data_IF_576259800642
#
_entry.id   IF_576259800642
#
_cell.length_a   1.000
_cell.length_b   1.000
_cell.length_c   1.000
_cell.angle_alpha   90.00
_cell.angle_beta   90.00
_cell.angle_gamma   90.00
#
_symmetry.space_group_name_H-M   'P 1'
#
loop_
_entity.id
_entity.type
_entity.pdbx_description
1 polymer ?
#
# COMPACT_ATOMS: atom_id res chain seq x y z
N UNK A 1 -36.88 -11.49 -39.39
CA UNK A 1 -36.86 -11.71 -38.01
C UNK A 1 -34.70 -11.83 -38.68
N UNK A 2 -34.47 -10.48 -37.63
CA UNK A 2 -33.12 -9.92 -37.34
C UNK A 2 -32.87 -10.52 -35.94
N UNK A 3 -32.23 -11.20 -35.59
CA UNK A 3 -31.27 -11.39 -34.52
C UNK A 3 -30.54 -10.32 -34.25
N UNK A 4 -30.94 -9.90 -32.66
CA UNK A 4 -30.17 -8.64 -32.53
C UNK A 4 -29.80 -9.41 -31.17
N UNK A 5 -28.82 -9.78 -31.25
CA UNK A 5 -27.70 -10.56 -30.19
C UNK A 5 -26.72 -9.86 -29.75
N UNK A 6 -26.07 -8.70 -30.17
CA UNK A 6 -24.73 -8.06 -30.55
C UNK A 6 -24.63 -6.91 -29.70
N UNK A 7 -25.47 -6.18 -28.57
CA UNK A 7 -25.32 -5.37 -27.87
C UNK A 7 -25.19 -5.85 -26.59
N UNK A 8 -25.06 -6.98 -25.82
CA UNK A 8 -25.10 -6.67 -24.85
C UNK A 8 -23.92 -7.51 -23.92
N UNK A 9 -22.49 -8.00 -25.17
CA UNK A 9 -21.41 -8.08 -24.53
C UNK A 9 -20.46 -7.10 -24.78
N UNK A 10 -21.14 -5.86 -25.62
CA UNK A 10 -19.73 -5.01 -25.66
C UNK A 10 -19.58 -3.87 -24.62
N UNK A 11 -20.93 -3.66 -23.80
CA UNK A 11 -21.14 -2.50 -22.69
C UNK A 11 -21.01 -3.57 -21.63
N UNK A 12 -20.42 -4.94 -21.54
CA UNK A 12 -20.20 -5.45 -20.11
C UNK A 12 -18.97 -5.40 -20.11
N UNK A 13 -18.17 -5.56 -21.05
CA UNK A 13 -17.15 -5.12 -21.30
C UNK A 13 -16.30 -3.81 -21.17
N UNK A 14 -17.10 -2.47 -21.70
CA UNK A 14 -16.72 -1.49 -20.77
C UNK A 14 -17.06 -1.07 -19.41
N UNK A 15 -17.71 -2.42 -18.83
CA UNK A 15 -17.79 -1.84 -17.46
C UNK A 15 -16.69 -2.26 -16.65
N UNK A 16 -16.26 -3.30 -17.03
CA UNK A 16 -15.08 -4.38 -16.46
C UNK A 16 -13.70 -3.80 -16.60
N UNK A 17 -12.76 -3.98 -15.64
CA UNK A 17 -11.12 -3.55 -16.22
C UNK A 17 -10.79 -4.19 -17.13
N UNK A 18 -9.75 -3.66 -18.35
CA UNK A 18 -9.03 -4.18 -19.11
C UNK A 18 -8.15 -5.01 -18.62
N UNK A 19 -7.33 -6.15 -19.47
CA UNK A 19 -6.53 -6.81 -18.69
C UNK A 19 -5.29 -5.84 -18.53
N UNK A 20 -4.85 -4.46 -18.77
CA UNK A 20 -3.81 -3.70 -18.70
C UNK A 20 -4.70 -2.77 -17.50
N UNK A 21 -5.58 -2.45 -17.49
CA UNK A 21 -6.22 -1.89 -16.32
C UNK A 21 -6.08 -3.21 -14.57
N UNK A 22 -6.32 -4.14 -15.45
CA UNK A 22 -5.75 -5.08 -13.89
C UNK A 22 -4.20 -5.19 -13.69
N UNK A 23 -3.57 -5.44 -14.48
CA UNK A 23 -2.40 -5.14 -14.33
C UNK A 23 -1.74 -3.90 -13.57
N UNK A 24 -2.28 -2.83 -14.25
CA UNK A 24 -1.55 -1.35 -13.30
C UNK A 24 -2.07 -1.45 -11.63
N UNK A 25 -3.63 -1.60 -11.53
CA UNK A 25 -4.44 -2.07 -10.01
C UNK A 25 -3.28 -3.17 -9.68
N UNK A 26 -3.02 -4.05 -10.07
CA UNK A 26 -2.21 -5.12 -8.93
C UNK A 26 -0.83 -4.34 -9.11
N UNK A 27 0.09 -3.80 -9.91
CA UNK A 27 1.34 -2.61 -9.06
C UNK A 27 0.88 -1.70 -8.31
N UNK A 28 -0.29 -1.31 -8.57
CA UNK A 28 -0.39 -0.23 -7.56
C UNK A 28 -0.68 -0.65 -6.04
N UNK A 29 -1.47 -1.76 -5.95
CA UNK A 29 -2.18 -2.51 -4.94
C UNK A 29 -0.39 -3.05 -4.32
N UNK A 30 0.68 -3.56 -5.39
CA UNK A 30 1.72 -4.62 -4.49
C UNK A 30 2.27 -3.47 -4.27
N UNK A 31 2.69 -2.34 -4.45
CA UNK A 31 3.78 -0.92 -4.08
C UNK A 31 3.02 -0.10 -2.72
N UNK A 32 1.75 -0.28 -2.50
CA UNK A 32 1.03 0.08 -1.67
C UNK A 32 1.63 -0.58 -0.24
N UNK A 33 0.68 -1.86 -0.47
CA UNK A 33 0.68 -2.83 -0.12
C UNK A 33 1.98 -3.32 0.76
N UNK A 34 3.49 -3.57 -0.11
CA UNK A 34 4.64 -3.21 0.63
C UNK A 34 4.96 -2.41 1.61
N UNK A 35 4.16 -0.87 1.41
CA UNK A 35 4.89 0.22 2.13
C UNK A 35 3.74 -0.08 3.55
N UNK A 36 3.10 -0.46 3.56
CA UNK A 36 1.82 -1.46 4.58
C UNK A 36 2.43 -2.23 5.19
N UNK A 37 3.31 -3.26 4.93
CA UNK A 37 3.55 -4.55 5.53
C UNK A 37 4.73 -4.27 6.60
N UNK A 38 5.51 -2.97 5.97
CA UNK A 38 6.82 -2.97 6.64
C UNK A 38 5.89 -1.75 7.95
N UNK A 39 5.00 -1.26 7.53
CA UNK A 39 4.53 -0.64 9.20
C UNK A 39 3.94 -1.45 10.32
N UNK A 40 3.18 -3.03 9.56
CA UNK A 40 2.85 -3.72 10.14
C UNK A 40 4.12 -4.51 11.14
N UNK A 41 5.06 -4.89 10.21
CA UNK A 41 5.77 -5.19 11.30
C UNK A 41 6.55 -4.53 12.20
N UNK A 42 6.66 -2.95 12.23
CA UNK A 42 7.06 -2.21 13.06
C UNK A 42 5.92 -2.54 14.29
N UNK A 43 4.55 -3.14 14.20
CA UNK A 43 3.64 -2.64 15.25
C UNK A 43 3.57 -4.37 15.76
N UNK A 44 3.61 -5.24 15.00
CA UNK A 44 3.59 -6.98 15.30
C UNK A 44 4.97 -7.06 15.86
N UNK A 45 6.15 -6.20 15.70
CA UNK A 45 7.69 -6.80 15.92
C UNK A 45 7.71 -8.29 15.65
N UNK A 46 7.37 -8.00 14.44
CA UNK A 46 7.68 -9.79 14.00
C UNK A 46 7.85 -9.27 12.42
N UNK A 47 8.54 -10.08 11.59
CA UNK A 47 8.67 -10.60 10.23
C UNK A 47 7.39 -10.87 9.42
N UNK A 48 7.02 -9.98 8.69
CA UNK A 48 5.95 -9.40 7.93
C UNK A 48 6.01 -9.47 6.31
N UNK A 49 5.61 -10.15 5.53
CA UNK A 49 6.20 -10.78 4.35
C UNK A 49 4.55 -10.73 3.63
N UNK A 50 4.50 -9.40 2.69
CA UNK A 50 2.86 -9.61 1.71
C UNK A 50 3.62 -9.72 0.40
N UNK A 51 2.90 -10.90 -0.23
CA UNK A 51 3.23 -11.36 -1.55
C UNK A 51 2.54 -10.52 -2.82
N UNK A 52 3.10 -10.72 -3.88
CA UNK A 52 2.76 -10.13 -5.08
C UNK A 52 0.91 -10.50 -5.35
N UNK A 53 0.24 -9.27 -5.37
CA UNK A 53 -0.87 -9.78 -5.44
C UNK A 53 -1.89 -10.23 -7.04
N UNK A 54 -2.79 -10.66 -6.60
CA UNK A 54 -4.01 -11.39 -7.82
C UNK A 54 -5.28 -10.89 -7.73
N UNK A 55 -5.14 -10.31 -8.94
CA UNK A 55 -6.16 -9.25 -9.28
C UNK A 55 -7.53 -10.06 -9.72
N UNK A 56 -8.85 -10.10 -9.29
CA UNK A 56 -9.82 -10.73 -9.97
C UNK A 56 -11.20 -9.94 -10.09
N UNK A 57 -11.95 -9.89 -10.71
CA UNK A 57 -13.67 -10.14 -10.34
C UNK A 57 -14.14 -10.74 -9.63
N UNK A 58 -14.97 -10.19 -8.52
CA UNK A 58 -15.71 -11.29 -7.49
C UNK A 58 -17.08 -10.56 -7.24
N UNK A 59 -18.00 -10.93 -6.49
CA UNK A 59 -19.44 -10.57 -5.80
C UNK A 59 -19.21 -11.65 -4.33
N UNK A 60 -20.83 -11.14 -4.24
CA UNK A 60 -20.60 -11.32 -2.46
C UNK A 60 -20.92 -12.95 -2.54
N UNK A 61 -21.55 -13.98 -3.41
CA UNK A 61 -21.53 -15.32 -3.37
C UNK A 61 -20.16 -15.55 -3.15
N UNK A 62 -19.39 -15.38 -3.88
CA UNK A 62 -17.99 -15.79 -4.35
C UNK A 62 -17.10 -15.92 -2.78
N UNK A 63 -16.99 -14.52 -1.86
CA UNK A 63 -16.77 -14.31 -0.76
C UNK A 63 -17.04 -15.30 0.14
N UNK A 64 -18.72 -15.43 -0.37
CA UNK A 64 -19.45 -16.52 0.92
C UNK A 64 -18.39 -17.41 1.20
N UNK A 65 -18.63 -17.85 -0.32
CA UNK A 65 -18.20 -19.79 -0.57
C UNK A 65 -16.72 -19.93 -0.47
N UNK A 66 -15.82 -18.65 -0.57
CA UNK A 66 -14.11 -18.54 0.32
C UNK A 66 -13.85 -18.43 1.80
N UNK A 67 -15.19 -18.73 2.43
CA UNK A 67 -14.53 -18.80 4.02
C UNK A 67 -15.60 -19.49 4.71
N UNK A 68 -15.09 -20.74 5.25
CA UNK A 68 -15.72 -21.48 6.30
C UNK A 68 -16.39 -21.07 8.13
N UNK A 69 -15.26 -19.82 8.26
CA UNK A 69 -15.58 -19.04 9.50
C UNK A 69 -16.04 -17.74 9.02
N UNK A 70 -16.28 -16.94 10.28
CA UNK A 70 -16.45 -15.22 10.52
C UNK A 70 -15.04 -14.96 10.10
N UNK A 71 -15.38 -13.75 9.41
CA UNK A 71 -14.10 -12.76 9.03
C UNK A 71 -14.45 -11.36 9.50
N UNK A 72 -12.86 -10.62 9.19
CA UNK A 72 -13.66 -9.32 10.07
C UNK A 72 -13.20 -8.49 8.42
N UNK A 73 -14.50 -7.59 8.58
CA UNK A 73 -14.30 -6.85 7.68
C UNK A 73 -13.87 -5.11 8.01
N UNK A 74 -13.16 -4.45 7.11
CA UNK A 74 -12.55 -3.16 7.94
C UNK A 74 -12.40 -2.54 6.50
N UNK A 75 -13.34 -1.79 7.28
CA UNK A 75 -14.06 -0.36 5.91
C UNK A 75 -12.67 0.75 6.31
N UNK A 76 -12.44 1.22 5.09
CA UNK A 76 -11.61 2.48 5.07
C UNK A 76 -12.01 3.12 3.77
N UNK A 77 -12.55 4.61 4.15
CA UNK A 77 -12.81 5.54 2.89
C UNK A 77 -11.48 6.39 2.46
N UNK A 78 -11.67 6.78 1.73
CA UNK A 78 -10.84 7.91 0.90
C UNK A 78 -11.63 9.33 1.32
N UNK A 79 -10.77 10.07 1.89
CA UNK A 79 -11.52 11.26 2.03
C UNK A 79 -11.46 12.90 1.46
N UNK A 80 -10.22 12.39 1.07
CA UNK A 80 -9.09 13.16 0.61
C UNK A 80 -8.24 12.72 -1.18
N UNK A 81 -8.59 13.31 -2.57
CA UNK A 81 -7.89 12.87 -3.85
C UNK A 81 -8.04 11.73 -4.20
N UNK A 82 -8.97 10.81 -3.84
CA UNK A 82 -9.81 10.02 -4.68
C UNK A 82 -11.22 9.72 -3.87
N UNK A 83 -12.19 9.37 -4.79
CA UNK A 83 -13.85 9.15 -4.31
C UNK A 83 -13.56 7.92 -4.10
N UNK A 84 -14.00 6.99 -3.10
CA UNK A 84 -14.65 5.73 -2.88
C UNK A 84 -14.23 4.79 -1.87
N UNK A 85 -14.14 3.75 -1.21
CA UNK A 85 -14.24 2.90 -0.55
C UNK A 85 -13.33 1.73 -0.58
N UNK A 86 -12.18 1.44 0.45
CA UNK A 86 -11.64 0.01 0.16
C UNK A 86 -12.42 -0.89 1.24
N UNK A 87 -12.23 -2.28 1.70
CA UNK A 87 -12.53 -2.98 2.14
C UNK A 87 -11.67 -3.63 2.10
N UNK A 88 -10.96 -4.13 3.27
CA UNK A 88 -9.87 -5.08 3.86
C UNK A 88 -11.12 -6.44 4.83
N UNK A 89 -10.69 -7.42 4.00
CA UNK A 89 -10.83 -8.95 4.96
C UNK A 89 -9.91 -9.45 5.48
N UNK A 90 -10.19 -10.10 6.45
CA UNK A 90 -9.29 -11.04 7.28
C UNK A 90 -9.69 -12.26 8.01
N UNK A 91 -9.30 -12.98 7.84
CA UNK A 91 -9.74 -14.12 9.04
C UNK A 91 -9.60 -13.91 10.41
N UNK A 92 -10.55 -14.18 11.09
CA UNK A 92 -10.46 -14.38 12.71
C UNK A 92 -8.94 -14.23 13.68
N UNK A 93 -8.95 -15.39 13.09
CA UNK A 93 -7.57 -16.05 13.68
C UNK A 93 -6.47 -14.86 13.72
N UNK A 94 -5.93 -14.48 12.29
CA UNK A 94 -4.82 -13.68 11.70
C UNK A 94 -5.66 -12.38 12.78
N UNK A 95 -6.54 -11.86 12.90
CA UNK A 95 -6.73 -10.71 13.93
C UNK A 95 -6.75 -10.69 14.93
N UNK A 96 -6.89 -12.23 15.75
CA UNK A 96 -6.35 -12.21 17.26
C UNK A 96 -4.98 -12.24 17.29
N UNK A 97 -4.01 -12.83 16.39
CA UNK A 97 -2.60 -12.98 15.96
C UNK A 97 -1.87 -11.24 15.66
N UNK A 98 -2.94 -10.57 15.44
CA UNK A 98 -2.10 -9.39 15.12
C UNK A 98 -2.29 -8.70 16.45
N UNK A 99 -3.41 -8.88 16.85
CA UNK A 99 -3.76 -7.86 18.27
C UNK A 99 -3.15 -8.28 19.34
N UNK A 100 -2.64 -10.05 19.47
CA UNK A 100 -2.03 -10.37 20.73
C UNK A 100 -0.78 -9.46 20.62
N UNK A 101 0.12 -9.87 19.26
CA UNK A 101 1.51 -9.73 19.18
C UNK A 101 1.51 -7.71 19.70
N UNK A 102 0.63 -7.07 19.13
CA UNK A 102 0.73 -5.58 19.69
C UNK A 102 0.41 -4.89 20.56
N UNK A 103 -0.67 -6.02 21.78
CA UNK A 103 -0.65 -6.00 23.03
C UNK A 103 0.34 -6.42 23.43
N UNK A 104 1.79 -6.91 23.15
CA UNK A 104 2.91 -7.56 23.72
C UNK A 104 2.89 -8.99 24.35
N UNK A 105 1.68 -9.79 23.69
CA UNK A 105 2.21 -11.08 23.38
C UNK A 105 2.64 -11.93 22.75
N UNK A 106 2.72 -13.10 22.33
CA UNK A 106 3.66 -13.86 21.74
C UNK A 106 2.78 -14.21 20.07
N UNK A 107 1.78 -13.68 20.06
CA UNK A 107 1.11 -14.29 19.07
C UNK A 107 0.27 -15.66 18.70
N UNK A 108 0.05 -16.07 20.39
CA UNK A 108 -0.34 -17.58 20.50
C UNK A 108 -1.92 -17.66 21.47
N UNK A 109 -2.39 -16.74 22.01
CA UNK A 109 -3.29 -16.21 22.23
C UNK A 109 -4.66 -15.96 21.46
N UNK A 110 -5.01 -17.32 20.98
CA UNK A 110 -5.74 -16.99 19.58
C UNK A 110 -7.45 -17.54 20.31
N UNK A 111 -7.68 -18.50 21.66
CA UNK A 111 -8.82 -19.23 22.00
C UNK A 111 -9.75 -17.72 22.43
N UNK A 112 -9.25 -17.08 22.80
CA UNK A 112 -10.53 -16.17 23.51
C UNK A 112 -11.40 -15.75 22.09
N UNK A 113 -12.97 -15.51 22.38
CA UNK A 113 -13.47 -14.61 21.49
C UNK A 113 -13.07 -13.35 21.12
N UNK A 114 -13.42 -12.84 19.57
CA UNK A 114 -13.22 -11.65 19.49
C UNK A 114 -14.55 -10.35 19.44
N UNK A 115 -13.71 -9.78 20.50
CA UNK A 115 -14.32 -8.80 21.00
C UNK A 115 -13.64 -6.66 20.74
N UNK A 116 -14.44 -6.23 21.26
CA UNK A 116 -14.35 -5.08 20.90
C UNK A 116 -12.76 -4.34 21.62
N UNK A 117 -12.22 -5.42 22.04
CA UNK A 117 -10.64 -4.90 22.23
C UNK A 117 -9.51 -5.45 21.03
N UNK A 118 -10.20 -6.34 20.74
CA UNK A 118 -9.28 -6.64 18.85
C UNK A 118 -9.78 -5.53 18.09
N UNK A 119 -11.26 -5.45 17.61
CA UNK A 119 -11.71 -4.96 16.57
C UNK A 119 -11.04 -3.12 16.73
N UNK A 120 -11.04 -3.09 18.18
CA UNK A 120 -10.21 -1.32 18.21
C UNK A 120 -8.63 -1.59 17.86
N UNK A 121 -7.83 -2.71 18.24
CA UNK A 121 -6.74 -3.10 18.16
C UNK A 121 -6.43 -3.08 16.50
N UNK A 122 -7.13 -3.54 16.22
CA UNK A 122 -7.01 -3.80 14.54
C UNK A 122 -7.08 -2.78 13.94
N UNK A 123 -8.19 -2.31 13.88
CA UNK A 123 -8.55 -0.97 13.32
C UNK A 123 -7.87 0.26 13.54
N UNK A 124 -6.61 0.28 14.15
CA UNK A 124 -5.79 1.04 14.55
C UNK A 124 -4.69 0.13 13.68
N UNK A 125 -4.21 -0.59 13.96
CA UNK A 125 -3.16 -1.41 13.22
C UNK A 125 -3.36 -0.92 11.78
N UNK A 126 -4.53 -1.23 10.34
CA UNK A 126 -4.86 -0.91 10.05
C UNK A 126 -5.02 0.57 9.31
N UNK A 127 -5.49 1.73 10.64
CA UNK A 127 -5.13 3.09 10.30
C UNK A 127 -4.03 3.10 9.66
N UNK A 128 -2.38 2.94 10.61
CA UNK A 128 -1.19 2.90 10.45
C UNK A 128 -1.23 2.54 9.08
N UNK A 129 -1.27 1.34 8.50
CA UNK A 129 -0.74 0.52 7.70
C UNK A 129 -1.45 1.07 6.61
N UNK A 130 -2.63 1.36 6.51
CA UNK A 130 -3.51 2.03 5.16
C UNK A 130 -3.02 3.45 5.56
N UNK A 131 -2.71 4.51 6.07
CA UNK A 131 -1.88 5.93 6.05
C UNK A 131 -0.97 5.34 5.52
N UNK A 132 0.03 4.33 5.57
CA UNK A 132 1.37 4.50 4.69
C UNK A 132 1.16 3.88 3.10
N UNK A 133 0.27 2.89 3.25
CA UNK A 133 -0.29 2.91 1.78
C UNK A 133 -0.55 3.82 0.79
N UNK A 134 -1.79 4.89 1.60
CA UNK A 134 -2.08 6.22 1.16
C UNK A 134 -0.94 7.25 0.84
N UNK A 135 -0.10 7.35 1.59
CA UNK A 135 1.21 7.75 1.56
C UNK A 135 2.03 7.13 0.33
N UNK A 136 2.26 6.27 -0.23
CA UNK A 136 2.94 5.47 -1.27
C UNK A 136 2.05 5.81 -2.64
N UNK A 137 0.37 6.01 -2.48
CA UNK A 137 -0.20 5.74 -3.62
C UNK A 137 -0.18 7.45 -3.87
N UNK A 138 -0.16 8.26 -2.60
CA UNK A 138 -0.03 9.75 -2.91
C UNK A 138 1.23 10.35 -3.97
N UNK A 139 2.21 9.96 -3.54
CA UNK A 139 2.99 9.81 -4.46
C UNK A 139 2.99 9.61 -6.12
N UNK A 140 2.28 7.98 -6.39
CA UNK A 140 2.41 7.34 -7.34
C UNK A 140 1.20 8.36 -8.14
N UNK A 141 0.62 8.77 -7.51
CA UNK A 141 -0.56 9.82 -7.96
C UNK A 141 -0.38 11.15 -8.40
N UNK A 142 0.94 11.83 -7.51
CA UNK A 142 1.30 13.14 -7.43
C UNK A 142 -0.07 13.93 -7.22
N UNK A 143 -0.62 13.42 -5.88
CA UNK A 143 -1.73 14.08 -5.07
C UNK A 143 -1.73 13.82 -3.94
N UNK A 144 -2.24 14.97 -2.94
CA UNK A 144 -2.60 14.35 -2.05
C UNK A 144 -3.67 13.46 -1.81
N UNK A 145 -2.96 12.28 -0.67
CA UNK A 145 -4.43 11.70 -0.64
C UNK A 145 -4.97 11.06 1.17
N UNK A 146 -6.05 11.18 1.56
CA UNK A 146 -5.94 10.96 3.09
C UNK A 146 -7.23 9.94 3.12
N UNK A 147 -7.38 9.07 3.88
CA UNK A 147 -8.22 8.07 4.45
C UNK A 147 -8.68 8.33 5.89
N UNK A 148 -10.05 7.93 5.89
CA UNK A 148 -11.06 7.97 6.91
C UNK A 148 -10.20 7.16 8.08
N UNK A 149 -10.68 6.93 9.27
CA UNK A 149 -10.20 5.68 10.59
C UNK A 149 -11.06 4.51 9.75
N UNK A 150 -10.30 3.74 9.94
CA UNK A 150 -10.80 2.27 9.49
C UNK A 150 -12.17 2.23 10.61
N UNK A 151 -13.04 1.32 10.29
CA UNK A 151 -14.21 0.77 10.79
C UNK A 151 -14.24 -0.82 10.65
N UNK A 152 -13.43 -1.98 11.76
CA UNK A 152 -13.90 -2.83 11.95
C UNK A 152 -15.00 -3.53 12.27
N UNK A 153 -15.69 -4.76 11.52
CA UNK A 153 -16.79 -5.32 11.70
C UNK A 153 -16.87 -6.95 11.98
N UNK A 154 -17.26 -7.87 12.76
CA UNK A 154 -17.04 -9.00 12.75
C UNK A 154 -18.57 -9.68 11.57
N UNK A 155 -18.28 -10.41 10.54
CA UNK A 155 -18.82 -10.83 9.50
C UNK A 155 -19.10 -12.11 9.14
N UNK A 156 -20.35 -12.89 10.21
CA UNK A 156 -20.56 -14.32 9.94
C UNK A 156 -20.78 -14.74 8.49
N UNK A 157 -20.33 -15.09 7.63
CA UNK A 157 -20.99 -15.29 6.06
C UNK A 157 -21.89 -16.37 6.24
N UNK A 158 -22.05 -17.11 7.08
CA UNK A 158 -22.78 -18.47 6.76
C UNK A 158 -24.21 -18.11 7.29
N UNK A 159 -24.32 -16.53 8.13
CA UNK A 159 -25.65 -16.02 8.47
C UNK A 159 -26.42 -15.09 7.02
N UNK A 160 -27.15 -15.05 7.21
CA UNK A 160 -27.92 -14.02 5.97
C UNK A 160 -27.61 -12.87 6.27
N UNK A 161 -26.43 -12.43 5.41
CA UNK A 161 -26.07 -10.93 5.52
C UNK A 161 -26.45 -10.61 4.71
N UNK A 162 -26.94 -8.90 4.87
CA UNK A 162 -27.60 -7.93 3.48
C UNK A 162 -26.06 -6.87 3.15
N UNK A 163 -25.24 -7.81 2.34
CA UNK A 163 -24.30 -7.14 2.01
C UNK A 163 -23.98 -5.48 1.36
N UNK A 164 -25.60 -5.13 1.27
CA UNK A 164 -25.52 -3.66 0.75
C UNK A 164 -25.41 -2.85 2.04
N UNK A 165 -25.58 -3.25 3.91
CA UNK A 165 -25.41 -2.84 4.82
C UNK A 165 -23.91 -2.96 5.08
N UNK A 166 -23.18 -3.66 4.56
CA UNK A 166 -21.76 -3.56 4.61
C UNK A 166 -21.46 -2.48 4.01
N UNK A 167 -21.42 -2.78 2.64
CA UNK A 167 -21.15 -1.30 1.90
C UNK A 167 -21.93 -1.57 0.05
N UNK A 168 -22.65 -0.40 -0.31
CA UNK A 168 -23.73 -0.45 -1.57
C UNK A 168 -22.78 -1.45 -2.92
N UNK A 169 -21.70 -1.00 -2.79
CA UNK A 169 -20.66 -2.12 -4.15
C UNK A 169 -20.50 -3.32 -4.18
N UNK A 170 -20.76 -3.80 -2.52
CA UNK A 170 -20.88 -5.31 -2.28
C UNK A 170 -22.29 -6.38 -2.94
N UNK A 171 -23.12 -5.57 -3.56
CA UNK A 171 -24.49 -6.12 -4.32
C UNK A 171 -24.04 -6.22 -5.70
N UNK A 172 -23.24 -5.66 -6.04
CA UNK A 172 -22.76 -5.80 -7.43
C UNK A 172 -21.31 -7.13 -8.03
N UNK A 173 -21.13 -6.72 -8.60
CA UNK A 173 -19.45 -7.15 -9.43
C UNK A 173 -18.28 -6.18 -8.27
N UNK A 174 -17.18 -6.66 -7.63
CA UNK A 174 -16.11 -5.41 -7.50
C UNK A 174 -14.77 -6.13 -7.97
N UNK A 175 -13.54 -5.16 -7.65
CA UNK A 175 -12.55 -5.75 -7.91
C UNK A 175 -12.20 -6.50 -6.50
N UNK A 176 -11.56 -7.76 -6.49
CA UNK A 176 -10.89 -8.37 -5.33
C UNK A 176 -9.22 -8.59 -5.78
N UNK A 177 -8.69 -8.50 -5.06
CA UNK A 177 -7.16 -8.11 -4.71
C UNK A 177 -6.57 -9.24 -3.66
N UNK A 178 -6.21 -10.04 -3.90
CA UNK A 178 -5.78 -11.25 -2.96
C UNK A 178 -4.16 -11.19 -3.03
N UNK A 179 -3.55 -11.34 -1.64
CA UNK A 179 -2.39 -10.76 -1.07
C UNK A 179 -1.96 -12.80 -0.50
N UNK A 180 -1.04 -13.18 -0.13
CA UNK A 180 -0.51 -14.14 0.61
C UNK A 180 0.08 -12.83 1.75
N UNK A 181 -0.47 -13.27 3.02
CA UNK A 181 0.37 -12.70 4.06
C UNK A 181 0.81 -13.49 5.06
N UNK A 182 2.21 -13.62 5.37
CA UNK A 182 3.02 -14.61 6.50
C UNK A 182 3.56 -13.41 7.23
N UNK A 183 3.38 -13.50 9.06
CA UNK A 183 3.71 -13.20 9.94
C UNK A 183 4.66 -14.50 10.78
N UNK A 184 5.74 -14.50 10.90
CA UNK A 184 6.82 -14.96 11.11
C UNK A 184 6.46 -16.54 10.61
N UNK A 185 6.27 -17.15 11.84
CA UNK A 185 5.71 -18.68 12.00
C UNK A 185 3.99 -18.73 12.19
N UNK A 186 3.58 -17.95 13.03
CA UNK A 186 2.32 -17.54 13.47
C UNK A 186 0.76 -17.67 12.44
N UNK A 187 1.05 -16.63 11.00
CA UNK A 187 0.17 -16.60 10.02
C UNK A 187 0.94 -16.96 8.53
N UNK A 188 0.18 -17.85 8.00
CA UNK A 188 -0.07 -17.65 6.67
C UNK A 188 -0.98 -18.24 6.19
N UNK A 189 -1.48 -16.62 5.41
CA UNK A 189 -2.98 -16.28 5.48
C UNK A 189 -3.09 -15.55 4.09
N UNK A 190 -4.39 -15.67 3.84
CA UNK A 190 -4.78 -14.35 2.30
C UNK A 190 -5.19 -13.24 3.31
N UNK A 191 -5.19 -12.10 2.89
CA UNK A 191 -6.21 -10.98 3.44
C UNK A 191 -6.12 -10.40 1.70
N UNK A 192 -7.58 -10.36 1.67
CA UNK A 192 -8.23 -9.39 0.94
C UNK A 192 -7.95 -7.80 0.78
N UNK A 193 -8.22 -7.37 -0.82
CA UNK A 193 -8.90 -5.87 -0.97
C UNK A 193 -9.94 -6.06 -1.55
N UNK A 194 -11.23 -5.35 -1.40
CA UNK A 194 -12.23 -5.25 -2.38
C UNK A 194 -12.28 -3.68 -3.07
N UNK A 195 -12.37 -3.39 -4.10
CA UNK A 195 -12.90 -2.34 -4.07
C UNK A 195 -13.93 -1.92 -5.18
N UNK A 196 -14.78 -0.95 -5.31
CA UNK A 196 -15.71 -0.59 -6.39
C UNK A 196 -14.55 -0.77 -7.88
N UNK A 197 -15.46 -1.40 -8.84
CA UNK A 197 -15.10 -1.22 -9.72
C UNK A 197 -14.66 -0.11 -10.56
N UNK A 198 -15.41 1.39 -10.26
CA UNK A 198 -15.38 2.73 -10.87
C UNK A 198 -13.88 3.16 -10.19
N UNK A 199 -13.77 3.07 -8.77
CA UNK A 199 -12.50 3.21 -8.35
C UNK A 199 -11.28 3.07 -8.58
N UNK A 200 -11.35 1.53 -8.74
CA UNK A 200 -10.16 0.70 -9.30
C UNK A 200 -10.14 1.22 -10.75
N UNK A 201 -10.72 1.75 -11.50
CA UNK A 201 -10.24 2.36 -13.12
C UNK A 201 -9.54 3.84 -12.68
N UNK A 202 -10.45 4.74 -11.46
CA UNK A 202 -9.67 6.31 -11.85
C UNK A 202 -8.44 5.82 -11.01
N UNK A 203 -7.97 4.90 -10.11
CA UNK A 203 -6.58 4.47 -9.76
C UNK A 203 -5.60 4.48 -10.89
N UNK A 204 -6.44 3.83 -11.70
CA UNK A 204 -5.31 3.15 -13.07
C UNK A 204 -5.15 4.54 -13.82
N UNK A 205 -6.33 5.11 -14.03
CA UNK A 205 -6.28 6.61 -15.21
C UNK A 205 -5.31 7.57 -14.36
N UNK A 206 -5.03 7.51 -13.10
CA UNK A 206 -4.65 8.43 -12.42
C UNK A 206 -2.86 8.25 -12.36
N UNK A 207 -2.68 7.33 -12.50
CA UNK A 207 -1.43 6.35 -12.81
C UNK A 207 -0.69 6.37 -13.82
N UNK A 208 -1.48 6.14 -14.98
CA UNK A 208 -1.17 6.56 -16.55
C UNK A 208 -0.88 8.31 -17.21
N UNK A 209 -2.10 8.79 -16.11
CA UNK A 209 -1.87 10.11 -16.57
C UNK A 209 -0.53 10.86 -16.07
N UNK A 210 -0.13 10.28 -15.11
CA UNK A 210 1.11 10.71 -14.42
C UNK A 210 2.40 10.05 -15.11
N UNK A 211 2.55 8.67 -15.49
CA UNK A 211 3.07 8.03 -16.83
C UNK A 211 3.61 9.07 -18.10
N UNK A 212 2.59 9.52 -18.32
CA UNK A 212 2.81 10.86 -19.78
C UNK A 212 3.06 11.82 -19.27
N UNK A 213 2.76 12.59 -19.07
CA UNK A 213 3.58 13.60 -17.95
C UNK A 213 4.97 13.78 -17.59
N UNK A 214 5.44 12.55 -17.22
CA UNK A 214 7.09 12.53 -16.74
C UNK A 214 7.58 11.92 -18.16
N UNK A 215 6.83 11.55 -18.98
CA UNK A 215 7.97 11.44 -20.07
C UNK A 215 7.49 12.48 -21.17
N UNK A 216 6.83 13.12 -21.14
CA UNK A 216 6.74 14.37 -21.92
C UNK A 216 7.91 15.76 -21.62
N UNK A 217 8.13 15.41 -20.46
CA UNK A 217 8.96 16.60 -19.63
C UNK A 217 10.23 16.06 -19.53
N UNK A 218 10.78 14.66 -20.49
CA UNK A 218 11.62 14.20 -20.78
C UNK A 218 12.16 14.65 -22.28
N UNK A 219 11.49 15.23 -22.99
CA UNK A 219 11.38 14.62 -24.07
C UNK A 219 11.75 16.43 -24.75
N UNK A 220 10.86 17.60 -23.50
CA UNK A 220 11.85 18.89 -24.28
C UNK A 220 12.74 19.15 -23.62
N UNK A 221 13.51 18.60 -22.91
CA UNK A 221 14.60 19.11 -22.69
C UNK A 221 15.83 18.25 -23.78
N UNK A 222 15.84 17.74 -24.61
CA UNK A 222 16.31 17.56 -25.84
C UNK A 222 16.64 17.78 -27.28
N UNK A 223 15.94 19.37 -26.66
CA UNK A 223 16.24 20.08 -28.17
C UNK A 223 18.16 20.76 -28.86
N UNK A 224 18.19 19.88 -29.49
CA UNK A 224 19.90 20.62 -29.65
C UNK A 224 19.72 21.95 -30.20
N UNK A 225 20.53 22.66 -29.37
CA UNK A 225 20.47 24.08 -29.77
C UNK A 225 21.79 24.33 -30.94
N UNK A 226 21.32 24.58 -32.36
CA UNK A 226 21.60 24.59 -33.31
C UNK A 226 21.62 26.36 -33.22
N UNK A 227 23.21 26.51 -33.00
CA UNK A 227 23.32 27.78 -33.01
C UNK A 227 25.07 27.44 -34.20
N UNK A 228 24.59 28.56 -34.70
CA UNK A 228 26.10 28.58 -35.99
C UNK A 228 26.71 29.67 -35.18
N UNK A 229 28.21 30.01 -35.03
CA UNK A 229 28.84 30.85 -35.83
C UNK A 229 30.29 30.64 -35.40
N UNK A 230 31.15 31.39 -36.69
CA UNK A 230 32.25 30.65 -37.35
C UNK A 230 33.21 31.52 -36.60
N UNK A 231 34.60 31.21 -36.71
CA UNK A 231 35.83 32.06 -36.64
C UNK A 231 36.29 33.10 -35.15
N UNK A 232 38.07 32.12 -34.92
CA UNK A 232 38.54 33.34 -35.53
C UNK A 232 39.46 32.43 -34.35
N UNK A 233 40.61 32.29 -35.02
CA UNK A 233 42.40 31.65 -34.66
C UNK A 233 42.75 32.61 -33.03
N UNK A 234 43.57 31.81 -32.19
CA UNK A 234 44.75 31.85 -32.09
C UNK A 234 45.35 31.44 -30.47
N UNK A 235 46.18 30.39 -31.00
CA UNK A 235 47.85 30.38 -30.30
C UNK A 235 48.01 30.84 -28.79
N UNK A 236 48.14 29.76 -27.72
CA UNK A 236 49.29 29.40 -27.11
C UNK A 236 49.40 28.83 -26.03
N UNK A 237 50.22 27.81 -26.37
CA UNK A 237 50.75 27.05 -25.54
C UNK A 237 51.11 27.20 -24.26
N UNK A 238 51.28 26.05 -23.04
CA UNK A 238 52.24 25.93 -22.38
C UNK A 238 51.94 26.03 -20.54
N UNK A 239 52.07 25.16 -20.04
CA UNK A 239 52.51 23.80 -19.14
C UNK A 239 51.74 24.08 -17.55
N UNK A 240 51.60 22.09 -17.56
CA UNK A 240 52.26 21.46 -16.15
C UNK A 240 52.44 22.67 -15.23
N UNK A 241 51.69 21.61 -14.11
CA UNK A 241 51.98 20.91 -13.13
C UNK A 241 50.90 20.63 -12.03
N UNK A 242 50.43 19.66 -11.70
CA UNK A 242 50.57 18.95 -10.34
C UNK A 242 52.34 19.01 -9.63
N UNK A 243 52.14 18.99 -8.71
CA UNK A 243 52.01 17.43 -7.07
C UNK A 243 51.87 18.77 -6.38
N UNK A 244 51.03 18.05 -4.82
CA UNK A 244 51.62 17.03 -3.94
C UNK A 244 50.97 17.41 -2.69
N UNK A 245 51.05 16.27 -1.99
CA UNK A 245 50.80 15.84 -0.91
C UNK A 245 51.34 16.63 0.61
N UNK A 246 50.76 16.16 2.02
CA UNK A 246 51.26 16.82 3.22
C UNK A 246 50.28 16.75 4.17
N UNK A 247 49.65 15.65 4.83
CA UNK A 247 50.46 14.77 5.96
C UNK A 247 50.43 15.95 6.91
N UNK A 248 50.20 15.08 8.27
CA UNK A 248 50.37 15.35 9.07
C UNK A 248 50.08 16.35 10.46
N UNK A 249 49.60 16.39 11.42
CA UNK A 249 49.90 16.22 12.33
C UNK A 249 49.07 15.96 13.75
N UNK A 250 48.67 15.37 14.60
CA UNK A 250 48.41 15.04 16.00
C UNK A 250 49.34 16.15 17.15
N UNK A 251 48.55 15.60 18.13
CA UNK A 251 48.65 16.08 19.20
C UNK A 251 47.18 15.94 20.06
N UNK A 252 47.01 15.13 21.19
CA UNK A 252 47.18 14.51 22.25
C UNK A 252 47.41 15.59 23.79
N UNK A 253 46.59 15.38 24.68
CA UNK A 253 46.25 15.53 26.02
C UNK A 253 45.78 16.34 26.25
N UNK A 254 44.75 16.36 27.47
CA UNK A 254 45.00 15.40 28.88
C UNK A 254 43.84 15.56 29.83
N UNK A 255 43.46 14.78 30.20
CA UNK A 255 43.36 14.60 32.00
C UNK A 255 42.09 15.30 32.77
N UNK A 256 41.14 13.82 33.11
CA UNK A 256 40.24 14.27 34.02
C UNK A 256 41.16 14.97 35.52
N UNK A 257 40.59 14.95 36.77
CA UNK A 257 40.06 13.97 37.62
C UNK A 257 38.54 14.18 38.10
N UNK A 258 37.37 13.54 38.48
CA UNK A 258 37.34 12.08 39.54
C UNK A 258 37.04 13.59 40.83
N UNK A 259 35.74 12.57 41.33
CA UNK A 259 35.65 12.57 42.92
C UNK A 259 33.74 13.66 42.69
N UNK A 260 33.31 13.58 43.72
CA UNK A 260 32.57 12.74 44.72
C UNK A 260 31.39 12.43 45.11
N UNK A 261 30.81 11.59 45.50
CA UNK A 261 29.61 11.38 46.36
C UNK A 261 30.05 11.90 47.82
N UNK A 262 29.41 11.53 48.78
CA UNK A 262 28.22 11.10 49.73
C UNK A 262 26.68 11.65 50.24
N UNK A 263 25.78 10.21 49.99
CA UNK A 263 25.29 9.70 50.59
C UNK A 263 24.67 10.68 52.07
N UNK A 264 23.20 10.10 52.21
CA UNK A 264 22.19 10.48 53.57
C UNK A 264 21.10 11.40 52.88
N UNK A 265 20.04 11.05 53.55
CA UNK A 265 19.00 11.70 54.06
C UNK A 265 17.58 10.65 53.57
#
# INVERSE_FOLDING_TARGET
LNDDSGSDSSDKNDRLLTDEEKDAIGEIANISMGTAATTLFSLVNRRVEISTPVVSFSNWDDIVASYEKPCVFIKIAYTVGLDGSNILVLKERDVKVITDLMMGGDGTNTDEELGELHLSAISEAMNQMMGSAATSLSSMLNKTIDISPPVADIVDLKETVDEGQIDEFLTGEFVKISFRMEIGDLVDSEIMQLYPIPFAKEMCQGVSKNMELDSESITEDSKPISGNNAAASQTNTSSAQQPNMGAMNMGQSGQQPMMGQPMMG
#
